data_IF_021879170575
#
_entry.id   IF_021879170575
#
_cell.length_a   1.000
_cell.length_b   1.000
_cell.length_c   1.000
_cell.angle_alpha   90.00
_cell.angle_beta   90.00
_cell.angle_gamma   90.00
#
_symmetry.space_group_name_H-M   'P 1'
#
loop_
_entity.id
_entity.type
_entity.pdbx_description
1 polymer ?
#
# COMPACT_ATOMS: atom_id res chain seq x y z
N UNK A 1 -30.07 3.95 3.04
CA UNK A 1 -30.26 5.61 3.05
C UNK A 1 -28.61 6.07 3.50
N UNK A 2 -28.36 5.55 5.05
CA UNK A 2 -26.90 5.80 5.60
C UNK A 2 -25.70 4.56 4.86
N UNK A 3 -25.89 3.42 4.59
CA UNK A 3 -25.22 2.50 3.68
C UNK A 3 -24.34 2.78 2.83
N UNK A 4 -25.01 3.36 1.71
CA UNK A 4 -24.98 4.33 1.04
C UNK A 4 -24.19 5.43 0.53
N UNK A 5 -24.52 5.94 1.40
CA UNK A 5 -23.67 7.70 1.88
C UNK A 5 -22.52 7.46 2.91
N UNK A 6 -22.37 6.36 3.58
CA UNK A 6 -21.02 5.91 3.98
C UNK A 6 -20.14 5.40 3.61
N UNK A 7 -20.67 4.31 2.26
CA UNK A 7 -19.55 3.63 1.04
C UNK A 7 -19.48 4.88 0.01
N UNK A 8 -20.25 5.42 -0.36
CA UNK A 8 -20.00 6.94 -1.20
C UNK A 8 -18.92 7.64 -0.47
N UNK A 9 -18.77 8.12 0.62
CA UNK A 9 -17.62 8.52 1.14
C UNK A 9 -16.36 8.11 1.35
N UNK A 10 -16.25 6.52 1.81
CA UNK A 10 -15.27 5.59 1.73
C UNK A 10 -14.60 5.85 -0.40
N UNK A 11 -15.45 5.26 -0.76
CA UNK A 11 -15.35 5.77 -2.36
C UNK A 11 -14.46 7.14 -2.33
N UNK A 12 -15.15 8.06 -2.33
CA UNK A 12 -14.47 9.34 -2.69
C UNK A 12 -12.88 9.52 -1.83
N UNK A 13 -13.15 9.23 -0.41
CA UNK A 13 -12.05 9.14 0.61
C UNK A 13 -11.26 7.96 -0.16
N UNK A 14 -11.71 7.41 -0.85
CA UNK A 14 -10.20 6.27 -1.12
C UNK A 14 -9.64 6.72 -2.45
N UNK A 15 -10.38 7.41 -3.42
CA UNK A 15 -9.87 7.99 -4.41
C UNK A 15 -8.84 9.03 -4.38
N UNK A 16 -9.01 9.99 -3.56
CA UNK A 16 -8.56 11.21 -3.45
C UNK A 16 -7.73 10.61 -2.13
N UNK A 17 -7.59 10.31 -1.36
CA UNK A 17 -6.62 10.15 -0.51
C UNK A 17 -5.25 9.12 -1.23
N UNK A 18 -5.53 8.16 -1.88
CA UNK A 18 -4.69 7.23 -2.67
C UNK A 18 -4.01 8.20 -3.43
N UNK A 19 -4.43 9.62 -4.32
CA UNK A 19 -3.93 10.21 -5.02
C UNK A 19 -2.89 10.93 -4.20
N UNK A 20 -3.64 11.91 -3.18
CA UNK A 20 -2.82 12.45 -2.41
C UNK A 20 -1.69 11.87 -1.60
N UNK A 21 -1.58 10.60 -1.41
CA UNK A 21 -0.40 9.60 -1.01
C UNK A 21 0.60 10.01 -2.05
N UNK A 22 0.50 9.83 -3.02
CA UNK A 22 1.40 9.42 -4.42
C UNK A 22 1.69 11.43 -4.90
N UNK A 23 0.91 11.90 -4.67
CA UNK A 23 1.33 13.13 -5.08
C UNK A 23 2.58 14.14 -4.10
N UNK A 24 2.37 13.58 -2.59
CA UNK A 24 2.94 13.95 -1.87
C UNK A 24 4.12 13.50 -1.49
N UNK A 25 3.82 11.69 -1.57
CA UNK A 25 5.20 11.41 -1.77
C UNK A 25 6.39 11.62 -3.01
N UNK A 26 6.02 12.10 -3.56
CA UNK A 26 6.48 12.72 -5.42
C UNK A 26 7.12 14.48 -4.78
N UNK A 27 6.34 14.79 -4.25
CA UNK A 27 6.76 16.34 -3.55
C UNK A 27 7.77 16.18 -2.74
N UNK A 28 7.99 15.48 -1.90
CA UNK A 28 8.67 15.22 -0.58
C UNK A 28 10.09 14.33 -1.19
N UNK A 29 10.34 14.56 -3.07
CA UNK A 29 11.18 13.68 -3.21
C UNK A 29 11.30 12.01 -3.22
N UNK A 30 10.63 11.41 -3.97
CA UNK A 30 10.34 9.91 -3.78
C UNK A 30 11.23 8.96 -3.43
N UNK A 31 11.88 8.73 -2.53
CA UNK A 31 12.68 7.90 -1.72
C UNK A 31 12.26 7.12 -0.49
N UNK A 32 12.79 6.02 -0.65
CA UNK A 32 12.32 4.77 0.65
C UNK A 32 12.48 5.37 2.00
N UNK A 33 13.28 6.05 2.35
CA UNK A 33 12.80 6.83 3.40
C UNK A 33 11.96 7.95 3.64
N UNK A 34 11.70 8.60 2.87
CA UNK A 34 10.49 9.68 2.75
C UNK A 34 8.97 8.72 2.63
N UNK A 35 9.24 7.73 2.09
CA UNK A 35 8.19 7.21 2.07
C UNK A 35 7.64 6.15 3.48
N UNK A 36 8.53 5.67 4.03
CA UNK A 36 8.39 5.39 5.56
C UNK A 36 8.17 6.26 6.13
N UNK A 37 8.45 7.69 6.28
CA UNK A 37 8.04 8.76 6.91
C UNK A 37 6.61 9.26 6.77
N UNK A 38 6.27 9.09 5.48
CA UNK A 38 4.93 9.66 4.81
C UNK A 38 3.94 8.84 5.48
N UNK A 39 4.43 7.07 5.04
CA UNK A 39 3.37 6.20 6.35
C UNK A 39 3.61 6.44 7.81
N UNK A 40 4.68 6.16 8.39
CA UNK A 40 3.98 6.82 9.64
C UNK A 40 3.50 8.26 10.23
N UNK A 41 3.63 9.00 9.54
CA UNK A 41 3.03 10.26 9.99
C UNK A 41 1.31 10.38 9.17
N UNK A 42 1.32 9.78 8.38
CA UNK A 42 -0.08 9.73 7.67
C UNK A 42 -1.00 8.53 8.55
N UNK A 43 -0.36 7.31 8.69
CA UNK A 43 -1.04 6.11 9.42
C UNK A 43 -1.29 6.77 10.88
N UNK A 44 -0.09 7.22 11.62
CA UNK A 44 -0.54 7.69 13.04
C UNK A 44 -1.68 9.05 13.06
N UNK A 45 -1.72 9.74 12.31
CA UNK A 45 -2.45 11.36 12.50
C UNK A 45 -4.00 10.33 11.50
N UNK A 46 -3.81 9.43 10.75
CA UNK A 46 -5.32 8.66 10.19
C UNK A 46 -5.92 7.61 12.18
N UNK A 47 -5.40 7.41 12.57
CA UNK A 47 -5.30 6.55 13.86
C UNK A 47 -5.96 7.77 14.40
N UNK A 48 -5.07 8.95 14.53
CA UNK A 48 -5.82 9.70 16.06
C UNK A 48 -7.34 10.33 15.21
N UNK A 49 -8.13 10.26 14.18
CA UNK A 49 -8.92 10.68 13.49
C UNK A 49 -10.02 9.38 13.45
N UNK A 50 -9.87 8.60 13.08
CA UNK A 50 -10.43 7.41 13.25
C UNK A 50 -10.67 6.77 14.27
N UNK A 51 -9.88 6.79 15.55
CA UNK A 51 -10.01 6.27 16.84
C UNK A 51 -11.13 7.78 17.38
N UNK A 52 -10.45 9.00 17.15
CA UNK A 52 -11.15 10.52 17.68
C UNK A 52 -12.96 9.98 17.19
N UNK A 53 -13.41 9.58 16.35
CA UNK A 53 -14.65 9.45 15.58
C UNK A 53 -15.15 9.04 16.34
N UNK A 54 -14.77 7.28 16.98
CA UNK A 54 -15.68 6.64 17.49
C UNK A 54 -15.92 7.06 19.08
N UNK A 55 -15.23 8.19 19.26
CA UNK A 55 -15.74 8.61 20.38
C UNK A 55 -16.29 9.81 20.76
N UNK A 56 -16.57 10.48 19.46
CA UNK A 56 -18.35 10.91 19.41
C UNK A 56 -19.36 10.36 19.12
N UNK A 57 -20.56 11.20 20.08
CA UNK A 57 -21.84 10.75 20.08
C UNK A 57 -22.77 11.31 18.65
N UNK A 58 -22.12 12.42 18.28
CA UNK A 58 -22.36 13.64 17.48
C UNK A 58 -22.21 12.54 15.72
N UNK A 59 -23.49 12.50 15.18
CA UNK A 59 -22.89 11.80 14.18
C UNK A 59 -22.14 12.91 13.00
N UNK A 60 -22.41 14.35 12.83
CA UNK A 60 -22.02 15.12 12.38
C UNK A 60 -20.29 15.27 12.73
N UNK A 61 -20.01 14.88 13.82
CA UNK A 61 -18.82 15.09 14.34
C UNK A 61 -17.47 13.58 13.73
N UNK A 62 -18.64 12.39 14.01
CA UNK A 62 -18.07 11.51 13.65
C UNK A 62 -17.52 10.95 11.95
N UNK A 63 -18.87 11.62 11.26
CA UNK A 63 -18.18 11.71 9.62
C UNK A 63 -17.61 12.31 9.42
N UNK A 64 -17.48 13.79 10.12
CA UNK A 64 -16.08 14.67 9.75
C UNK A 64 -14.44 14.09 10.18
N UNK A 65 -14.73 13.74 11.07
CA UNK A 65 -13.45 12.88 11.98
C UNK A 65 -13.03 11.93 11.14
N UNK A 66 -14.21 11.20 10.68
CA UNK A 66 -14.06 9.50 10.01
C UNK A 66 -13.33 9.93 8.56
N UNK A 67 -13.84 10.86 7.72
CA UNK A 67 -14.10 11.12 6.81
C UNK A 67 -12.05 11.68 6.26
N UNK A 68 -11.65 12.45 7.53
CA UNK A 68 -10.16 13.05 7.55
C UNK A 68 -9.57 11.65 7.82
N UNK A 69 -9.82 11.00 8.49
CA UNK A 69 -9.03 9.57 9.12
C UNK A 69 -9.05 8.63 7.94
N UNK A 70 -9.97 7.91 7.20
CA UNK A 70 -9.93 7.59 6.12
C UNK A 70 -9.40 8.21 4.56
N UNK A 71 -9.30 9.44 4.40
CA UNK A 71 -8.43 10.18 3.92
C UNK A 71 -6.54 9.77 3.48
N UNK A 72 -6.43 9.70 5.08
CA UNK A 72 -4.94 9.98 5.45
C UNK A 72 -4.65 8.05 5.28
N UNK A 73 -5.22 7.14 5.47
CA UNK A 73 -5.25 6.29 6.19
C UNK A 73 -5.21 5.64 4.07
N UNK A 74 -5.77 5.96 3.02
CA UNK A 74 -5.82 6.14 1.78
C UNK A 74 -4.70 6.37 1.37
N UNK A 75 -4.27 7.69 2.10
CA UNK A 75 -2.93 8.33 1.55
C UNK A 75 -1.94 7.42 1.52
N UNK A 76 -1.98 6.19 2.25
CA UNK A 76 -0.79 5.28 2.88
C UNK A 76 -0.78 4.76 1.25
N UNK A 77 -1.46 3.98 0.30
CA UNK A 77 -1.55 3.02 -0.07
C UNK A 77 -0.61 3.14 -1.76
N UNK A 78 -0.07 4.92 -1.83
CA UNK A 78 1.04 4.72 -2.58
C UNK A 78 2.38 4.28 -2.08
N UNK A 79 2.19 5.54 -0.98
CA UNK A 79 3.80 4.75 -0.23
C UNK A 79 4.20 3.14 -0.03
N UNK A 80 3.09 2.46 0.00
CA UNK A 80 3.24 1.29 0.54
C UNK A 80 3.62 0.04 -1.18
N UNK A 81 3.05 0.67 -2.35
CA UNK A 81 3.22 -0.15 -3.27
C UNK A 81 4.90 0.76 -4.02
N UNK A 82 5.14 1.85 -3.56
CA UNK A 82 6.06 2.82 -4.32
C UNK A 82 7.65 1.89 -3.21
N UNK A 83 7.43 1.12 -1.66
CA UNK A 83 8.71 0.43 -1.11
C UNK A 83 8.54 -0.59 -1.61
N UNK A 84 7.38 -1.60 -2.13
CA UNK A 84 7.52 -2.75 -2.84
C UNK A 84 8.10 -2.56 -3.73
N UNK A 85 7.97 -2.05 -5.19
CA UNK A 85 8.53 -1.83 -6.17
C UNK A 85 9.95 -1.49 -5.80
N UNK A 86 10.60 -0.30 -5.27
CA UNK A 86 11.68 0.43 -5.20
C UNK A 86 12.62 -0.61 -4.18
N UNK A 87 12.54 -1.69 -3.28
CA UNK A 87 13.13 -2.57 -2.80
C UNK A 87 14.00 -3.79 -3.45
N UNK A 88 13.15 -3.67 -4.77
CA UNK A 88 13.66 -5.14 -5.59
C UNK A 88 13.89 -4.52 -7.28
N UNK A 89 14.88 -5.42 -7.93
CA UNK A 89 15.20 -4.87 -9.33
C UNK A 89 13.99 -4.98 -10.06
N UNK A 90 13.71 -4.54 -11.49
CA UNK A 90 12.66 -4.71 -11.93
C UNK A 90 11.80 -5.72 -12.60
N UNK A 91 12.83 -7.28 -12.57
CA UNK A 91 12.43 -8.25 -12.78
C UNK A 91 11.19 -8.93 -12.16
N UNK A 92 11.64 -8.39 -10.84
CA UNK A 92 10.92 -8.56 -9.66
C UNK A 92 10.15 -7.82 -9.26
N UNK A 93 9.42 -6.65 -10.09
CA UNK A 93 8.42 -6.02 -9.29
C UNK A 93 7.13 -6.92 -9.49
N UNK A 94 6.77 -7.65 -9.79
CA UNK A 94 5.40 -8.01 -10.57
C UNK A 94 5.11 -8.62 -9.05
N UNK A 95 6.35 -10.00 -8.94
CA UNK A 95 6.27 -10.93 -7.42
C UNK A 95 6.79 -10.25 -6.51
N UNK A 96 7.05 -9.04 -6.17
CA UNK A 96 7.07 -8.17 -4.90
C UNK A 96 6.00 -8.15 -4.35
N UNK A 97 5.01 -7.91 -5.98
CA UNK A 97 3.66 -6.79 -5.40
C UNK A 97 2.37 -7.85 -5.20
N UNK A 98 2.94 -8.92 -5.93
CA UNK A 98 2.00 -10.33 -5.70
C UNK A 98 1.92 -11.21 -4.01
N UNK A 99 2.99 -10.63 -3.66
CA UNK A 99 3.70 -11.38 -2.38
C UNK A 99 3.07 -10.77 -1.52
N UNK A 100 2.85 -8.95 -1.64
CA UNK A 100 2.48 -8.10 -0.66
C UNK A 100 0.94 -8.15 -0.69
N UNK A 101 0.13 -8.48 -2.02
CA UNK A 101 -0.96 -8.24 -2.07
C UNK A 101 -1.74 -9.89 -1.39
N UNK A 102 -0.71 -10.72 -1.36
CA UNK A 102 -0.93 -12.82 -1.24
C UNK A 102 -0.81 -12.15 0.47
N UNK A 103 -0.17 -12.01 0.78
CA UNK A 103 0.18 -11.42 2.68
C UNK A 103 -0.74 -10.55 3.33
N UNK A 104 -1.24 -9.94 2.68
CA UNK A 104 -2.53 -8.92 2.86
C UNK A 104 -3.39 -9.70 3.04
N UNK A 105 -4.00 -10.40 1.95
CA UNK A 105 -4.99 -11.68 2.18
C UNK A 105 -5.14 -12.47 2.99
N UNK A 106 -3.85 -13.34 3.25
CA UNK A 106 -3.52 -14.45 3.96
C UNK A 106 -3.82 -14.19 5.68
N UNK A 107 -3.16 -12.82 5.76
CA UNK A 107 -2.73 -12.51 7.26
C UNK A 107 -3.78 -11.25 7.85
N UNK A 108 -4.49 -10.29 6.58
CA UNK A 108 -5.30 -9.77 6.99
C UNK A 108 -6.40 -9.77 6.84
N UNK A 109 -7.20 -9.55 5.19
CA UNK A 109 -8.49 -9.35 4.84
C UNK A 109 -9.23 -10.33 5.13
N UNK A 110 -8.50 -11.90 4.87
CA UNK A 110 -9.42 -13.52 5.10
C UNK A 110 -9.42 -13.24 6.55
N UNK A 111 -8.89 -13.20 6.99
CA UNK A 111 -8.72 -13.64 8.95
C UNK A 111 -9.41 -12.54 9.73
N UNK A 112 -9.62 -11.46 9.05
CA UNK A 112 -9.83 -10.24 9.79
C UNK A 112 -11.49 -10.33 10.35
N UNK A 113 -12.29 -10.42 9.17
CA UNK A 113 -13.65 -10.41 9.08
C UNK A 113 -14.56 -11.63 10.75
N UNK A 114 -14.03 -12.76 10.32
CA UNK A 114 -13.90 -13.46 11.38
C UNK A 114 -13.51 -13.21 12.83
N UNK A 115 -12.65 -13.03 12.82
CA UNK A 115 -11.96 -12.34 14.22
C UNK A 115 -12.89 -10.84 14.86
N UNK A 116 -13.12 -10.20 13.86
CA UNK A 116 -13.57 -8.93 14.46
C UNK A 116 -14.94 -9.72 14.70
N UNK A 117 -15.82 -10.69 14.17
CA UNK A 117 -16.94 -10.79 14.81
C UNK A 117 -17.00 -11.78 15.70
N UNK A 118 -15.81 -12.73 16.25
CA UNK A 118 -15.88 -13.08 17.55
C UNK A 118 -15.91 -12.47 18.44
N UNK A 119 -14.40 -11.08 18.18
CA UNK A 119 -14.31 -9.78 19.49
C UNK A 119 -15.43 -9.18 19.66
N UNK A 120 -16.82 -8.99 18.16
CA UNK A 120 -17.97 -8.39 18.97
C UNK A 120 -18.76 -9.64 19.62
N UNK A 121 -18.61 -10.69 19.71
CA UNK A 121 -19.78 -11.50 20.27
C UNK A 121 -19.54 -11.90 21.87
N UNK A 122 -17.99 -11.36 21.74
CA UNK A 122 -17.53 -11.71 23.52
C UNK A 122 -17.84 -10.36 23.93
N UNK A 123 -17.54 -8.93 23.61
CA UNK A 123 -17.52 -7.95 24.36
C UNK A 123 -19.08 -6.99 24.10
N UNK A 124 -19.73 -7.71 23.12
CA UNK A 124 -21.09 -7.20 23.32
C UNK A 124 -21.46 -5.62 23.12
N UNK A 125 -20.40 -4.83 22.60
CA UNK A 125 -20.17 -3.46 22.07
C UNK A 125 -19.77 -3.03 21.79
N UNK A 126 -20.17 -2.46 20.07
CA UNK A 126 -19.69 -2.03 18.78
C UNK A 126 -18.94 -1.03 19.02
N UNK A 127 -18.63 -0.04 19.59
CA UNK A 127 -17.90 0.88 20.10
C UNK A 127 -16.72 0.79 20.60
N UNK A 128 -17.02 -0.20 21.41
CA UNK A 128 -15.55 -0.92 22.02
C UNK A 128 -14.67 -1.51 21.11
N UNK A 129 -15.47 -2.31 20.08
CA UNK A 129 -15.04 -3.06 18.97
C UNK A 129 -14.05 -2.31 17.88
N UNK A 130 -14.59 -1.06 18.25
CA UNK A 130 -14.20 -0.12 16.82
C UNK A 130 -13.10 0.31 17.24
N UNK A 131 -13.05 1.31 18.65
CA UNK A 131 -12.14 1.32 19.19
C UNK A 131 -10.84 0.65 19.30
N UNK A 132 -11.59 -0.91 20.00
CA UNK A 132 -9.98 -1.55 19.33
C UNK A 132 -9.65 -1.88 18.57
N UNK A 133 -10.35 -2.04 17.23
CA UNK A 133 -9.60 -2.33 16.36
C UNK A 133 -9.25 -1.05 15.17
N UNK A 134 -9.32 0.17 15.70
CA UNK A 134 -8.83 1.41 14.86
C UNK A 134 -7.79 1.67 16.02
N UNK A 135 -7.40 0.96 17.53
CA UNK A 135 -5.99 1.37 18.16
C UNK A 135 -5.05 0.80 17.38
N UNK A 136 -5.17 -0.20 16.66
CA UNK A 136 -4.21 -1.71 15.95
C UNK A 136 -3.24 -0.39 14.97
N UNK A 137 -4.09 0.65 14.71
CA UNK A 137 -3.69 1.30 13.30
C UNK A 137 -2.20 2.36 14.38
N UNK A 138 -2.03 2.50 15.30
CA UNK A 138 -1.27 3.12 15.99
C UNK A 138 0.34 2.03 16.58
N UNK A 139 -0.31 0.84 16.19
CA UNK A 139 0.61 -0.37 16.34
C UNK A 139 1.74 0.11 14.60
N UNK A 140 0.31 -0.30 13.99
CA UNK A 140 0.88 0.13 12.55
C UNK A 140 1.76 1.10 12.11
N UNK A 141 1.58 2.19 12.88
CA UNK A 141 2.53 3.91 13.07
C UNK A 141 3.82 3.44 13.10
N UNK A 142 3.65 2.58 14.46
CA UNK A 142 4.82 2.49 15.05
C UNK A 142 6.19 1.86 14.08
N UNK A 143 5.20 0.57 13.70
CA UNK A 143 6.21 -0.19 12.49
C UNK A 143 6.82 0.26 11.53
N UNK A 144 5.54 1.42 11.07
CA UNK A 144 6.47 2.30 9.82
C UNK A 144 7.34 3.44 10.24
N UNK A 145 7.55 3.63 11.29
CA UNK A 145 8.32 4.23 12.11
C UNK A 145 9.90 4.17 12.21
N UNK A 146 9.62 3.11 12.94
CA UNK A 146 11.35 1.48 12.30
C UNK A 146 11.29 1.54 11.41
N UNK A 147 10.95 1.23 10.25
CA UNK A 147 11.15 1.74 8.60
C UNK A 147 11.85 2.70 8.33
N UNK A 148 11.81 3.70 8.73
CA UNK A 148 12.66 4.57 8.63
C UNK A 148 14.07 4.94 8.95
N UNK A 149 14.27 4.08 9.69
CA UNK A 149 15.69 3.75 10.25
C UNK A 149 16.08 2.23 9.97
N UNK A 150 15.55 1.43 8.98
CA UNK A 150 16.22 0.89 8.06
C UNK A 150 16.74 0.84 6.64
N UNK A 151 18.31 0.77 6.87
CA UNK A 151 19.01 0.97 5.34
C UNK A 151 18.22 0.55 3.82
N UNK A 152 17.64 1.05 3.43
CA UNK A 152 16.47 0.44 1.92
C UNK A 152 17.63 1.08 0.98
N UNK A 153 18.21 -0.04 0.43
CA UNK A 153 19.08 0.14 -0.70
C UNK A 153 18.06 0.43 -2.02
N UNK A 154 17.62 1.09 -2.51
CA UNK A 154 17.28 1.12 -3.60
C UNK A 154 17.79 0.90 -4.88
N UNK A 155 16.66 -0.08 -5.41
CA UNK A 155 17.29 -0.79 -6.27
C UNK A 155 15.96 -0.69 -7.76
N UNK A 156 15.55 0.27 -7.35
CA UNK A 156 14.72 0.91 -8.64
C UNK A 156 15.86 0.97 -10.30
N UNK A 157 16.84 1.24 -9.93
CA UNK A 157 17.40 2.06 -11.11
C UNK A 157 18.63 0.45 -11.04
N UNK A 158 18.85 -0.42 -10.56
CA UNK A 158 19.71 -1.81 -10.55
C UNK A 158 19.17 -2.50 -11.89
N UNK A 159 19.77 -1.96 -13.48
CA UNK A 159 19.39 -2.74 -14.83
C UNK A 159 18.80 -3.72 -14.15
N UNK A 160 18.22 -4.11 -15.19
CA UNK A 160 18.41 -5.85 -15.74
C UNK A 160 19.56 -6.02 -15.78
N UNK A 161 20.24 -6.66 -15.68
CA UNK A 161 21.78 -7.47 -15.65
C UNK A 161 22.13 -7.25 -17.34
N UNK A 162 23.46 -6.68 -17.51
CA UNK A 162 23.72 -7.21 -19.12
C UNK A 162 24.51 -8.75 -19.36
N UNK A 163 23.43 -9.50 -19.07
CA UNK A 163 23.97 -10.99 -18.67
C UNK A 163 23.06 -12.07 -19.16
N UNK A 164 22.05 -11.76 -20.16
CA UNK A 164 21.77 -12.85 -21.45
C UNK A 164 22.76 -12.61 -22.24
N UNK A 165 23.97 -13.83 -22.65
CA UNK A 165 24.92 -13.81 -23.32
C UNK A 165 24.11 -13.68 -24.83
N UNK A 166 24.46 -12.76 -25.51
CA UNK A 166 24.16 -12.66 -26.89
C UNK A 166 24.58 -13.21 -27.84
N UNK A 167 24.80 -14.32 -27.78
CA UNK A 167 25.36 -15.28 -28.38
C UNK A 167 24.62 -16.52 -28.67
N UNK A 168 23.25 -15.94 -29.30
CA UNK A 168 22.40 -16.47 -30.11
C UNK A 168 21.80 -16.02 -31.11
N UNK A 169 22.00 -14.33 -31.12
CA UNK A 169 21.43 -13.69 -32.27
C UNK A 169 22.41 -13.65 -33.36
N UNK A 170 23.11 -14.62 -34.02
CA UNK A 170 24.32 -14.58 -34.83
C UNK A 170 24.23 -15.87 -35.41
N UNK A 171 23.03 -16.67 -35.67
CA UNK A 171 23.36 -18.29 -36.35
C UNK A 171 22.01 -18.45 -37.34
N UNK A 172 21.30 -16.80 -38.13
CA UNK A 172 20.11 -17.44 -38.99
C UNK A 172 20.13 -16.66 -40.09
N UNK A 173 21.36 -15.74 -40.29
CA UNK A 173 21.76 -14.75 -41.38
C UNK A 173 22.87 -15.51 -42.54
N UNK A 174 23.32 -16.57 -42.52
CA UNK A 174 24.19 -16.94 -43.15
C UNK A 174 23.67 -18.31 -44.25
N UNK A 175 22.18 -18.47 -44.61
CA UNK A 175 21.82 -19.65 -45.28
C UNK A 175 21.21 -18.66 -46.14
N UNK A 176 20.38 -18.03 -46.30
CA UNK A 176 19.60 -17.43 -47.16
C UNK A 176 20.68 -16.51 -48.42
N UNK A 177 21.68 -16.22 -48.62
CA UNK A 177 22.42 -15.83 -49.04
C UNK A 177 23.72 -16.80 -50.07
N UNK A 178 24.10 -18.00 -49.63
CA UNK A 178 24.44 -18.98 -50.18
C UNK A 178 23.38 -19.71 -50.99
N UNK A 179 21.83 -19.60 -51.30
CA UNK A 179 20.64 -20.18 -51.78
C UNK A 179 20.43 -19.23 -53.42
N UNK A 180 20.89 -17.84 -53.04
CA UNK A 180 20.50 -17.34 -53.99
C UNK A 180 21.87 -17.11 -54.75
N UNK A 181 23.23 -17.31 -54.79
CA UNK A 181 24.26 -17.50 -55.89
C UNK A 181 23.84 -18.67 -57.02
N UNK A 182 23.09 -19.41 -56.44
CA UNK A 182 22.75 -21.18 -56.85
C UNK A 182 21.74 -21.13 -58.00
N UNK A 183 21.20 -19.98 -58.02
CA UNK A 183 19.86 -20.02 -59.60
C UNK A 183 20.64 -19.03 -60.32
#
# INVERSE_FOLDING_TARGET
MLICCFSAITIVCGIFGTLAGGFILDWMQSTISNAFKLLSCATFAGAIFCFGAFCFKSLYGFIALFCVGELLIFATQAPVNYVCLHCVKPSLRPLSMAMSTVSIHIFGDVPSSPLVGVLQDHVNNWRLSALVLTSILFIAAAIWFVGIFLHAVDRFDEGSEPGVPQGRRSTQKPLLEAAEEAR
#
